data_IF_254218812421
#
_entry.id   IF_254218812421
#
_cell.length_a   1.000
_cell.length_b   1.000
_cell.length_c   1.000
_cell.angle_alpha   90.00
_cell.angle_beta   90.00
_cell.angle_gamma   90.00
#
_symmetry.space_group_name_H-M   'P 1'
#
loop_
_entity.id
_entity.type
_entity.pdbx_description
1 polymer ?
#
# COMPACT_ATOMS: atom_id res chain seq x y z
N UNK A 1 -26.50 15.67 -20.06
CA UNK A 1 -26.64 14.68 -19.31
C UNK A 1 -25.22 13.55 -19.34
N UNK A 2 -24.85 13.32 -20.62
CA UNK A 2 -23.55 12.41 -21.18
C UNK A 2 -22.81 12.43 -20.06
N UNK A 3 -22.18 13.52 -20.13
CA UNK A 3 -20.61 13.80 -19.37
C UNK A 3 -20.67 13.54 -18.00
N UNK A 4 -22.05 13.35 -17.34
CA UNK A 4 -22.09 13.18 -15.57
C UNK A 4 -22.33 11.06 -15.84
N UNK A 5 -22.56 10.80 -16.46
CA UNK A 5 -22.99 9.66 -16.75
C UNK A 5 -21.23 9.08 -17.13
N UNK A 6 -20.46 9.34 -17.89
CA UNK A 6 -19.01 9.51 -17.72
C UNK A 6 -18.56 9.38 -16.99
N UNK A 7 -18.20 10.32 -16.17
CA UNK A 7 -17.72 10.54 -14.94
C UNK A 7 -17.64 9.83 -13.85
N UNK A 8 -19.25 9.51 -13.39
CA UNK A 8 -19.87 8.17 -12.27
C UNK A 8 -19.04 6.94 -12.66
N UNK A 9 -19.09 6.55 -14.21
CA UNK A 9 -18.59 5.65 -14.80
C UNK A 9 -16.78 5.48 -14.40
N UNK A 10 -16.14 6.47 -14.46
CA UNK A 10 -14.58 6.55 -13.71
C UNK A 10 -14.26 6.45 -12.84
N UNK A 11 -15.61 7.25 -11.87
CA UNK A 11 -14.85 6.97 -10.46
C UNK A 11 -15.35 5.41 -10.05
N UNK A 12 -16.05 5.17 -10.48
CA UNK A 12 -16.73 3.40 -10.02
C UNK A 12 -15.43 2.31 -10.51
N UNK A 13 -14.32 3.32 -12.05
CA UNK A 13 -13.22 2.10 -12.21
C UNK A 13 -12.29 2.31 -11.48
N UNK A 14 -12.11 4.02 -10.83
CA UNK A 14 -11.02 3.96 -10.47
C UNK A 14 -11.12 3.42 -8.46
N UNK A 15 -12.45 3.48 -7.76
CA UNK A 15 -13.22 2.84 -7.27
C UNK A 15 -12.70 1.01 -7.05
N UNK A 16 -12.78 0.67 -7.75
CA UNK A 16 -12.05 -1.01 -8.40
C UNK A 16 -10.84 -1.21 -8.23
N UNK A 17 -10.01 0.03 -9.09
CA UNK A 17 -8.71 -0.63 -9.15
C UNK A 17 -8.28 -0.21 -7.68
N UNK A 18 -8.24 1.32 -6.65
CA UNK A 18 -8.95 1.57 -5.44
C UNK A 18 -8.69 0.31 -4.24
N UNK A 19 -9.69 -0.63 -4.27
CA UNK A 19 -9.87 -1.67 -3.70
C UNK A 19 -9.15 -2.89 -3.99
N UNK A 20 -8.60 -3.16 -5.45
CA UNK A 20 -7.89 -4.19 -5.38
C UNK A 20 -5.92 -3.27 -4.88
N UNK A 21 -5.80 -2.51 -4.72
CA UNK A 21 -4.60 -1.73 -4.45
C UNK A 21 -4.63 -2.05 -3.20
N UNK A 22 -5.66 -1.66 -2.52
CA UNK A 22 -5.90 -2.02 -0.61
C UNK A 22 -5.81 -3.20 -0.50
N UNK A 23 -6.43 -3.98 -0.74
CA UNK A 23 -6.09 -5.51 -0.83
C UNK A 23 -5.02 -5.64 -0.88
N UNK A 24 -3.99 -5.26 -1.68
CA UNK A 24 -2.85 -5.80 -2.36
C UNK A 24 -2.29 -4.99 -1.00
N UNK A 25 -1.80 -4.46 -0.77
CA UNK A 25 -1.15 -3.56 0.41
C UNK A 25 -1.40 -4.41 1.84
N UNK A 26 -2.71 -4.97 1.64
CA UNK A 26 -3.42 -5.87 2.97
C UNK A 26 -2.55 -7.25 2.86
N UNK A 27 -2.40 -7.15 1.86
CA UNK A 27 -1.96 -8.85 1.62
C UNK A 27 -0.16 -9.09 2.23
N UNK A 28 0.20 -7.80 1.62
CA UNK A 28 1.54 -7.48 1.51
C UNK A 28 2.25 -7.40 3.07
N UNK A 29 1.67 -6.19 3.74
CA UNK A 29 1.63 -6.16 5.09
C UNK A 29 1.83 -7.55 6.00
N UNK A 30 0.60 -8.23 5.71
CA UNK A 30 0.34 -9.27 6.29
C UNK A 30 1.54 -10.60 6.53
N UNK A 31 1.94 -10.52 4.74
CA UNK A 31 3.61 -11.94 4.71
C UNK A 31 4.61 -10.90 5.34
N UNK A 32 4.60 -9.59 5.45
CA UNK A 32 6.08 -8.85 6.21
C UNK A 32 6.06 -9.36 7.49
N UNK A 33 4.80 -9.03 8.20
CA UNK A 33 4.18 -9.60 9.56
C UNK A 33 4.71 -10.66 10.22
N UNK A 34 4.29 -11.90 8.91
CA UNK A 34 4.76 -13.12 9.15
C UNK A 34 6.10 -13.56 8.92
N UNK A 35 7.02 -12.56 8.26
CA UNK A 35 8.59 -12.93 7.95
C UNK A 35 9.20 -12.46 9.19
N UNK A 36 8.61 -11.15 9.77
CA UNK A 36 9.42 -10.15 10.70
C UNK A 36 9.44 -11.36 11.99
N UNK A 37 8.06 -11.83 11.94
CA UNK A 37 7.42 -12.44 13.13
C UNK A 37 8.43 -14.08 13.32
N UNK A 38 8.49 -14.63 11.93
CA UNK A 38 9.47 -15.69 12.10
C UNK A 38 10.91 -15.62 12.24
N UNK A 39 11.53 -14.74 11.48
CA UNK A 39 12.70 -14.08 11.87
C UNK A 39 13.71 -13.83 12.91
N UNK A 40 12.34 -12.78 13.95
CA UNK A 40 12.81 -12.45 14.94
C UNK A 40 12.03 -14.01 16.04
N UNK A 41 11.96 -14.88 15.99
CA UNK A 41 11.50 -16.08 16.54
C UNK A 41 12.75 -16.78 16.37
N UNK A 42 13.11 -17.23 15.26
CA UNK A 42 14.44 -17.83 15.13
C UNK A 42 15.86 -17.24 15.68
N UNK A 43 16.05 -16.17 15.29
CA UNK A 43 17.31 -15.18 15.85
C UNK A 43 17.30 -14.99 17.29
N UNK A 44 16.04 -15.07 17.92
CA UNK A 44 16.06 -14.96 19.53
C UNK A 44 16.72 -16.10 20.33
N UNK A 45 16.04 -17.37 19.37
CA UNK A 45 16.58 -18.68 20.42
C UNK A 45 17.61 -19.04 19.25
N UNK A 46 18.82 -18.35 18.43
CA UNK A 46 20.56 -18.34 17.98
C UNK A 46 21.45 -18.25 19.46
N UNK A 47 22.34 -18.67 19.91
CA UNK A 47 23.26 -18.50 20.19
C UNK A 47 24.23 -17.23 20.42
N UNK A 48 24.39 -16.12 21.35
CA UNK A 48 25.29 -15.27 21.27
C UNK A 48 26.17 -15.15 20.45
N UNK A 49 27.17 -15.83 20.62
CA UNK A 49 28.42 -16.49 19.63
C UNK A 49 28.24 -16.56 18.24
N UNK A 50 26.81 -16.74 17.55
CA UNK A 50 26.77 -17.20 16.30
C UNK A 50 25.98 -15.23 16.26
N UNK A 51 25.33 -14.78 16.96
CA UNK A 51 24.62 -13.48 17.05
C UNK A 51 25.24 -12.92 16.13
N UNK A 52 27.12 -12.91 17.04
CA UNK A 52 28.35 -11.91 16.96
C UNK A 52 29.33 -12.46 15.68
N UNK A 53 28.99 -13.59 15.19
CA UNK A 53 29.43 -13.95 14.16
C UNK A 53 29.26 -13.39 12.73
N UNK A 54 30.35 -13.20 11.99
CA UNK A 54 30.46 -12.56 10.44
C UNK A 54 28.85 -13.45 9.71
N UNK A 55 28.27 -14.76 10.08
CA UNK A 55 27.33 -14.81 9.39
C UNK A 55 26.05 -14.76 10.14
N UNK A 56 26.32 -14.65 11.04
CA UNK A 56 25.11 -14.16 11.78
C UNK A 56 24.99 -12.37 11.85
N UNK A 57 25.94 -11.52 11.58
CA UNK A 57 25.84 -10.42 11.34
C UNK A 57 25.12 -10.55 9.77
N UNK A 58 25.59 -11.05 8.86
CA UNK A 58 25.51 -10.99 7.09
C UNK A 58 23.91 -11.58 7.66
N UNK A 59 23.41 -12.23 7.98
CA UNK A 59 22.00 -13.14 8.33
C UNK A 59 21.20 -11.60 8.96
N UNK A 60 21.22 -10.79 9.73
CA UNK A 60 20.91 -9.32 10.20
C UNK A 60 20.95 -8.34 9.14
N UNK A 61 21.60 -8.46 8.48
CA UNK A 61 22.01 -7.65 7.25
C UNK A 61 20.95 -7.52 6.23
N UNK A 62 20.83 -9.07 6.07
CA UNK A 62 19.86 -9.14 4.67
C UNK A 62 18.88 -8.86 5.29
N UNK A 63 18.01 -9.43 6.17
CA UNK A 63 16.86 -9.05 6.93
C UNK A 63 16.84 -7.36 7.03
N UNK A 64 17.46 -6.42 7.12
CA UNK A 64 17.33 -5.28 7.42
C UNK A 64 17.15 -4.58 5.91
N UNK A 65 18.26 -5.37 5.41
CA UNK A 65 17.64 -4.99 3.63
C UNK A 65 16.40 -5.39 2.63
N UNK A 66 16.07 -6.53 3.50
CA UNK A 66 14.95 -6.91 2.67
C UNK A 66 13.92 -6.15 3.59
N UNK A 67 13.31 -5.88 4.54
CA UNK A 67 12.34 -4.65 5.27
C UNK A 67 12.98 -3.31 4.90
N UNK A 68 14.27 -3.53 4.65
CA UNK A 68 13.93 -1.50 4.00
C UNK A 68 13.65 -1.44 2.61
N UNK A 69 13.54 -2.37 1.51
CA UNK A 69 12.87 -3.02 -0.06
C UNK A 69 11.41 -2.83 0.50
N UNK A 70 10.60 -3.49 0.89
CA UNK A 70 9.24 -3.63 1.31
C UNK A 70 8.63 -2.73 2.22
N UNK A 71 9.39 -1.66 2.71
CA UNK A 71 9.15 -0.29 3.20
C UNK A 71 8.90 0.65 2.13
N UNK A 72 10.01 0.35 1.05
CA UNK A 72 9.91 1.48 -0.23
C UNK A 72 8.73 0.91 -0.74
N UNK A 73 8.59 -0.38 -1.37
CA UNK A 73 7.06 -0.81 -1.94
C UNK A 73 6.15 -0.99 -1.50
N UNK A 74 5.97 -0.60 0.23
CA UNK A 74 5.02 -0.12 0.81
C UNK A 74 4.14 1.66 0.51
N UNK A 75 5.47 2.41 0.70
CA UNK A 75 5.41 3.34 0.66
C UNK A 75 4.58 4.09 -0.68
N UNK A 76 5.17 3.55 -1.67
CA UNK A 76 4.80 3.86 -3.50
C UNK A 76 3.66 2.86 -3.59
N UNK A 77 2.78 2.14 -2.79
CA UNK A 77 1.82 1.68 -3.12
C UNK A 77 0.50 2.64 -2.14
N UNK A 78 0.81 2.94 -1.09
CA UNK A 78 0.67 4.00 -0.03
C UNK A 78 0.24 5.20 -1.00
N UNK A 79 1.09 5.84 -1.90
CA UNK A 79 1.21 7.11 -2.74
C UNK A 79 0.00 7.29 -3.77
N UNK A 80 0.75 5.66 -4.53
CA UNK A 80 -0.57 5.36 -5.22
C UNK A 80 -2.29 5.48 -5.18
N UNK A 81 -2.36 4.75 -3.66
CA UNK A 81 -3.33 5.09 -3.04
C UNK A 81 -4.43 6.01 -2.74
N UNK A 82 -3.36 7.11 -2.28
CA UNK A 82 -3.50 8.74 -1.75
C UNK A 82 -3.52 9.41 -3.27
N UNK A 83 -2.92 9.27 -4.36
CA UNK A 83 -3.12 9.76 -5.58
C UNK A 83 -5.01 9.12 -6.26
N UNK A 84 -4.99 8.10 -6.33
CA UNK A 84 -6.38 7.54 -6.76
C UNK A 84 -7.67 8.42 -5.79
N UNK A 85 -7.30 7.88 -4.90
CA UNK A 85 -8.18 9.04 -3.95
C UNK A 85 -8.48 10.36 -3.87
N UNK A 86 -7.30 10.82 -3.83
CA UNK A 86 -7.42 12.18 -4.50
C UNK A 86 -8.40 12.66 -5.90
N UNK A 87 -8.16 11.49 -7.20
CA UNK A 87 -8.78 11.59 -8.05
C UNK A 87 -9.88 11.81 -8.01
N UNK A 88 -10.34 10.71 -7.46
CA UNK A 88 -11.76 10.23 -7.12
C UNK A 88 -12.53 11.49 -6.65
N UNK A 89 -11.79 11.95 -5.04
CA UNK A 89 -12.48 13.68 -4.59
C UNK A 89 -13.03 14.79 -5.95
N UNK A 90 -11.92 14.67 -6.46
CA UNK A 90 -12.29 15.76 -7.57
C UNK A 90 -13.29 15.66 -8.46
N UNK A 91 -13.34 14.28 -8.92
CA UNK A 91 -14.16 14.13 -9.56
C UNK A 91 -15.74 14.18 -9.05
N UNK A 92 -16.12 13.88 -7.62
CA UNK A 92 -16.99 13.76 -7.01
C UNK A 92 -16.98 15.36 -6.94
N UNK A 93 -16.26 16.04 -6.47
CA UNK A 93 -16.65 17.83 -6.59
C UNK A 93 -16.88 18.16 -7.56
N UNK A 94 -16.42 18.14 -8.68
CA UNK A 94 -16.86 18.20 -10.22
C UNK A 94 -18.15 17.89 -10.51
N UNK A 95 -18.62 16.96 -10.13
CA UNK A 95 -20.20 16.42 -10.16
C UNK A 95 -20.60 17.28 -9.66
N UNK A 96 -20.70 17.69 -8.03
CA UNK A 96 -21.23 18.49 -7.37
C UNK A 96 -21.52 19.79 -7.73
N UNK A 97 -20.68 20.42 -7.91
CA UNK A 97 -20.53 21.77 -8.56
C UNK A 97 -21.28 22.20 -9.61
N UNK A 98 -21.23 21.19 -10.84
CA UNK A 98 -21.96 21.45 -12.02
C UNK A 98 -23.63 20.80 -12.20
N UNK A 99 -23.86 19.67 -11.01
CA UNK A 99 -25.25 19.35 -10.83
C UNK A 99 -26.07 20.51 -9.60
N UNK A 100 -25.35 20.88 -9.40
CA UNK A 100 -25.73 21.99 -8.68
C UNK A 100 -26.33 23.46 -9.31
N UNK A 101 -25.77 23.53 -10.47
CA UNK A 101 -25.85 24.64 -11.42
C UNK A 101 -26.83 24.26 -12.80
N UNK A 102 -27.49 22.94 -12.45
CA UNK A 102 -28.74 22.82 -13.82
C UNK A 102 -30.31 23.18 -13.24
N UNK A 103 -30.08 23.71 -11.90
CA UNK A 103 -31.65 23.64 -11.29
C UNK A 103 -32.07 25.46 -11.65
N UNK A 104 -31.63 26.17 -12.85
CA UNK A 104 -32.45 27.49 -13.05
C UNK A 104 -32.93 27.57 -14.39
#
# INVERSE_FOLDING_TARGET
>A
MERNIWIKAQIRQLEDVLAGLRTRLSMMNARQSNNDAEFWRVWGREREDYKNSPEGMRLLSNYNSDTARFRADQLDLESKIDDIQYQIRLELNFLDYFGSQGEV
#
